data_IF_372323311935
#
_entry.id   IF_372323311935
#
_cell.length_a   1.000
_cell.length_b   1.000
_cell.length_c   1.000
_cell.angle_alpha   90.00
_cell.angle_beta   90.00
_cell.angle_gamma   90.00
#
_symmetry.space_group_name_H-M   'P 1'
#
loop_
_entity.id
_entity.type
_entity.pdbx_description
1 polymer ?
#
# COMPACT_ATOMS: atom_id res chain seq x y z
N UNK A 1 -40.88 25.39 18.59
CA UNK A 1 -39.12 25.91 18.08
C UNK A 1 -39.35 26.80 19.28
N UNK A 2 -39.61 27.49 19.85
CA UNK A 2 -39.19 28.77 20.98
C UNK A 2 -38.18 28.24 22.46
N UNK A 3 -38.85 27.24 22.31
CA UNK A 3 -38.25 26.38 23.88
C UNK A 3 -37.05 25.78 23.70
N UNK A 4 -36.62 25.48 22.12
CA UNK A 4 -35.12 24.66 22.28
C UNK A 4 -34.43 25.54 22.64
N UNK A 5 -34.30 26.94 22.80
CA UNK A 5 -33.17 27.76 22.77
C UNK A 5 -32.83 28.01 24.19
N UNK A 6 -33.86 27.61 24.85
CA UNK A 6 -33.06 28.06 26.21
C UNK A 6 -31.91 27.73 26.51
N UNK A 7 -31.50 26.02 26.61
CA UNK A 7 -30.33 25.79 27.34
C UNK A 7 -29.13 26.27 26.80
N UNK A 8 -29.13 26.83 25.56
CA UNK A 8 -27.83 27.45 24.94
C UNK A 8 -27.36 28.28 25.14
N UNK A 9 -28.46 29.56 25.70
CA UNK A 9 -28.06 30.77 26.29
C UNK A 9 -27.89 30.27 27.66
N UNK A 10 -28.59 29.74 28.54
CA UNK A 10 -27.81 29.26 29.84
C UNK A 10 -26.30 28.70 30.23
N UNK A 11 -25.72 28.89 29.38
CA UNK A 11 -24.28 28.35 29.28
C UNK A 11 -23.81 29.42 29.38
N UNK A 12 -24.15 30.32 28.15
CA UNK A 12 -23.55 31.87 28.09
C UNK A 12 -23.85 32.74 29.35
N UNK A 13 -24.93 32.57 29.63
CA UNK A 13 -25.28 33.32 31.14
C UNK A 13 -24.37 33.30 32.23
N UNK A 14 -23.43 31.98 32.39
CA UNK A 14 -22.39 31.64 33.56
C UNK A 14 -20.93 32.91 33.03
N UNK A 15 -20.83 32.63 31.81
CA UNK A 15 -19.87 33.77 31.21
C UNK A 15 -19.52 35.23 31.83
N UNK A 16 -21.34 35.41 31.38
CA UNK A 16 -21.69 36.74 31.92
C UNK A 16 -22.01 36.77 33.41
N UNK A 17 -21.78 35.92 34.49
CA UNK A 17 -22.24 35.49 35.96
C UNK A 17 -21.04 36.07 36.11
N UNK A 18 -19.87 35.12 36.13
CA UNK A 18 -18.71 35.64 36.63
C UNK A 18 -18.31 36.75 36.39
N UNK A 19 -18.61 37.43 35.37
CA UNK A 19 -17.90 39.33 34.65
C UNK A 19 -18.60 40.40 35.81
N UNK A 20 -20.05 39.69 35.98
CA UNK A 20 -20.79 40.77 36.44
C UNK A 20 -20.69 40.41 38.18
N UNK A 21 -19.92 38.99 38.41
CA UNK A 21 -19.28 38.71 40.28
C UNK A 21 -18.24 39.57 40.63
N UNK A 22 -17.17 39.66 39.50
CA UNK A 22 -16.30 40.78 39.58
C UNK A 22 -16.40 41.76 39.64
N UNK A 23 -17.32 42.23 38.84
CA UNK A 23 -17.23 44.07 38.86
C UNK A 23 -18.37 44.25 40.25
N UNK A 24 -19.01 43.23 40.81
CA UNK A 24 -19.54 43.99 42.11
C UNK A 24 -18.81 43.35 42.82
N UNK A 25 -17.88 43.12 43.06
CA UNK A 25 -16.99 42.85 44.23
C UNK A 25 -15.89 44.08 43.93
N UNK A 26 -15.39 44.50 43.24
CA UNK A 26 -14.63 45.62 43.26
C UNK A 26 -15.55 46.95 43.42
N UNK A 27 -16.89 47.22 42.76
CA UNK A 27 -18.08 48.26 43.08
C UNK A 27 -18.03 48.20 44.94
N UNK A 28 -18.01 46.57 45.11
CA UNK A 28 -18.69 46.88 47.01
C UNK A 28 -17.16 46.62 47.68
N UNK A 29 -15.81 46.70 47.18
CA UNK A 29 -14.50 47.26 47.61
C UNK A 29 -14.59 48.92 47.80
N UNK A 30 -14.93 49.34 46.87
CA UNK A 30 -14.92 50.80 46.71
C UNK A 30 -15.98 51.46 47.36
N UNK A 31 -17.55 50.71 47.63
CA UNK A 31 -18.71 51.45 48.65
C UNK A 31 -17.99 51.04 49.74
N UNK A 32 -17.28 50.45 50.55
CA UNK A 32 -16.29 49.98 51.62
C UNK A 32 -15.45 50.94 52.15
N UNK A 33 -15.08 51.49 51.22
CA UNK A 33 -13.64 52.45 51.26
C UNK A 33 -14.08 54.08 51.14
N UNK A 34 -15.21 54.54 50.57
CA UNK A 34 -16.20 55.90 50.98
C UNK A 34 -17.50 55.96 51.33
N UNK A 35 -17.61 54.74 52.41
CA UNK A 35 -19.21 55.21 53.07
C UNK A 35 -19.90 54.65 52.36
N UNK A 36 -20.58 54.26 51.07
CA UNK A 36 -21.58 54.45 50.12
C UNK A 36 -22.44 53.86 50.56
N UNK A 37 -24.01 53.78 50.06
CA UNK A 37 -24.94 53.07 50.27
C UNK A 37 -24.45 51.57 49.69
N UNK A 38 -24.60 50.36 50.36
CA UNK A 38 -24.25 49.10 49.91
C UNK A 38 -25.22 48.35 49.39
N UNK A 39 -26.05 48.40 49.34
CA UNK A 39 -27.33 47.78 49.20
C UNK A 39 -28.21 47.16 47.96
N UNK A 40 -27.71 48.22 47.05
CA UNK A 40 -27.38 48.26 45.72
C UNK A 40 -26.57 46.89 45.34
N UNK A 41 -25.37 46.83 45.65
CA UNK A 41 -24.32 46.51 45.15
C UNK A 41 -24.72 44.78 45.73
N UNK A 42 -24.69 44.87 47.40
CA UNK A 42 -25.24 43.73 47.60
C UNK A 42 -26.24 42.71 46.72
N UNK A 43 -27.35 43.42 46.16
CA UNK A 43 -28.50 43.00 45.87
C UNK A 43 -28.44 42.45 44.45
N UNK A 44 -27.44 43.26 43.99
CA UNK A 44 -26.48 42.68 42.67
C UNK A 44 -25.84 41.36 42.82
N UNK A 45 -24.89 41.31 43.80
CA UNK A 45 -24.39 40.12 44.35
C UNK A 45 -24.80 38.66 44.22
N UNK A 46 -26.28 39.03 45.05
CA UNK A 46 -26.69 37.49 45.70
C UNK A 46 -27.67 37.45 44.15
N UNK A 47 -27.96 38.30 43.57
CA UNK A 47 -29.15 38.52 42.00
C UNK A 47 -27.51 37.31 40.87
N UNK A 48 -27.13 37.67 41.22
CA UNK A 48 -25.78 37.32 40.13
C UNK A 48 -25.29 35.77 40.41
N UNK A 49 -25.17 35.32 41.94
CA UNK A 49 -24.80 34.19 42.70
C UNK A 49 -26.09 33.04 42.44
N UNK A 50 -27.45 33.89 42.46
CA UNK A 50 -28.61 32.79 42.20
C UNK A 50 -28.71 32.55 40.51
N UNK A 51 -28.53 33.59 39.70
CA UNK A 51 -28.33 33.13 38.46
C UNK A 51 -27.80 32.16 37.86
N UNK A 52 -26.42 32.71 38.18
CA UNK A 52 -25.25 31.33 37.98
C UNK A 52 -25.39 30.29 38.38
N UNK A 53 -25.75 29.90 39.99
CA UNK A 53 -26.43 29.02 40.27
C UNK A 53 -27.71 28.23 39.81
N UNK A 54 -28.37 28.31 39.43
CA UNK A 54 -29.82 27.66 38.21
C UNK A 54 -29.17 27.29 36.64
N UNK A 55 -27.75 28.36 36.71
CA UNK A 55 -27.49 28.11 35.12
C UNK A 55 -26.50 26.73 34.87
N UNK A 56 -25.83 26.61 36.25
CA UNK A 56 -25.20 25.43 36.53
C UNK A 56 -26.30 24.18 36.73
N UNK A 57 -27.13 24.26 37.17
CA UNK A 57 -27.97 23.56 37.48
C UNK A 57 -28.30 23.02 36.27
N UNK A 58 -28.72 23.82 35.64
CA UNK A 58 -29.16 23.01 33.91
C UNK A 58 -28.08 22.36 33.18
N UNK A 59 -26.85 22.66 33.24
CA UNK A 59 -25.50 22.30 33.32
C UNK A 59 -25.37 21.12 33.52
N UNK A 60 -25.41 20.63 34.98
CA UNK A 60 -25.55 19.49 35.35
C UNK A 60 -26.25 18.38 34.94
N UNK A 61 -27.44 18.91 34.95
CA UNK A 61 -28.66 18.15 34.58
C UNK A 61 -28.70 17.73 32.96
N UNK A 62 -27.95 18.60 31.97
CA UNK A 62 -27.62 18.45 30.42
C UNK A 62 -26.51 17.11 30.79
N UNK A 63 -25.56 17.31 31.16
CA UNK A 63 -24.39 16.53 31.61
C UNK A 63 -24.79 15.27 31.68
N UNK A 64 -26.07 15.20 32.43
CA UNK A 64 -26.26 14.01 33.07
C UNK A 64 -27.14 13.05 31.99
N UNK A 65 -28.25 14.13 31.47
CA UNK A 65 -28.36 13.54 30.03
C UNK A 65 -28.12 13.29 29.17
N UNK A 66 -26.88 14.32 28.66
CA UNK A 66 -25.98 13.67 27.72
C UNK A 66 -24.80 12.52 28.29
N UNK A 67 -24.42 11.93 29.02
CA UNK A 67 -24.02 11.02 29.38
C UNK A 67 -25.02 9.51 29.57
N UNK A 68 -26.16 10.03 29.93
CA UNK A 68 -27.35 8.97 30.16
C UNK A 68 -27.57 8.71 28.14
N UNK A 69 -28.04 9.42 27.48
CA UNK A 69 -27.70 9.32 25.92
C UNK A 69 -26.76 8.85 25.02
N UNK A 70 -25.51 9.52 25.43
CA UNK A 70 -24.25 8.68 25.43
C UNK A 70 -24.02 6.71 25.34
N UNK A 71 -24.45 6.64 26.75
CA UNK A 71 -24.79 5.38 26.90
C UNK A 71 -25.85 4.40 26.38
N UNK A 72 -27.02 5.01 26.48
CA UNK A 72 -28.13 4.96 25.40
C UNK A 72 -27.75 4.87 23.86
N UNK A 73 -26.93 5.57 23.47
CA UNK A 73 -26.43 5.55 22.00
C UNK A 73 -25.51 4.63 22.00
N UNK A 74 -24.81 4.45 23.09
CA UNK A 74 -23.50 3.47 22.93
C UNK A 74 -24.11 1.80 23.16
N UNK A 75 -24.87 1.64 24.00
CA UNK A 75 -26.34 0.51 24.04
C UNK A 75 -26.90 -0.03 23.09
N UNK A 76 -27.18 1.08 22.46
CA UNK A 76 -28.41 1.30 20.91
C UNK A 76 -27.41 0.87 19.58
N UNK A 77 -26.04 1.80 19.75
CA UNK A 77 -25.32 1.47 18.89
C UNK A 77 -24.72 -0.11 18.92
N UNK A 78 -24.54 -1.13 20.16
CA UNK A 78 -24.21 -2.36 20.55
C UNK A 78 -25.48 -3.21 20.00
N UNK A 79 -26.46 -2.82 20.33
CA UNK A 79 -28.07 -4.06 20.01
C UNK A 79 -28.22 -3.37 18.36
N UNK A 80 -28.01 -2.58 17.79
CA UNK A 80 -28.26 -2.14 16.53
C UNK A 80 -26.83 -2.50 15.95
N UNK A 81 -25.79 -3.13 16.03
CA UNK A 81 -24.73 -3.66 15.59
C UNK A 81 -24.94 -5.24 15.20
N UNK A 82 -26.67 -5.54 16.23
CA UNK A 82 -26.85 -6.74 15.64
C UNK A 82 -27.77 -6.54 14.86
N UNK A 83 -28.58 -5.81 14.42
CA UNK A 83 -29.70 -5.99 13.74
C UNK A 83 -29.62 -4.47 12.28
N UNK A 84 -28.36 -4.43 11.83
CA UNK A 84 -28.20 -4.12 10.59
C UNK A 84 -27.85 -5.39 9.63
N UNK A 85 -28.47 -5.59 8.68
CA UNK A 85 -28.42 -6.31 7.42
C UNK A 85 -26.98 -6.44 7.00
N UNK A 86 -25.60 -6.70 7.87
CA UNK A 86 -24.98 -6.93 7.80
C UNK A 86 -24.43 -7.46 6.38
N UNK A 87 -24.15 -6.36 5.07
CA UNK A 87 -23.31 -7.20 4.23
C UNK A 87 -22.32 -8.11 4.17
N UNK A 88 -22.98 -9.38 3.54
CA UNK A 88 -22.06 -10.28 4.17
C UNK A 88 -20.56 -10.08 3.71
N UNK A 89 -20.11 -8.88 2.58
CA UNK A 89 -18.73 -8.41 2.64
C UNK A 89 -18.08 -7.31 4.14
N UNK A 90 -19.00 -6.76 4.62
CA UNK A 90 -18.81 -6.61 5.87
C UNK A 90 -18.37 -7.70 7.22
N UNK A 91 -18.98 -9.07 7.07
CA UNK A 91 -18.91 -9.78 8.14
C UNK A 91 -17.10 -10.26 7.43
N UNK A 92 -17.13 -10.30 6.03
CA UNK A 92 -15.76 -10.95 5.62
C UNK A 92 -14.73 -10.14 6.41
N UNK A 93 -14.80 -9.03 5.97
CA UNK A 93 -13.68 -7.78 6.37
C UNK A 93 -13.61 -7.85 7.84
N UNK A 94 -14.54 -7.91 8.77
CA UNK A 94 -14.30 -7.40 10.03
C UNK A 94 -13.89 -9.23 10.63
N UNK A 95 -13.58 -10.33 9.69
CA UNK A 95 -13.52 -11.58 10.18
C UNK A 95 -11.74 -11.50 9.67
N UNK A 96 -11.56 -10.54 8.61
CA UNK A 96 -10.66 -10.97 8.15
C UNK A 96 -9.32 -9.85 9.36
N UNK A 97 -9.76 -8.60 9.44
CA UNK A 97 -8.89 -8.11 10.55
C UNK A 97 -9.18 -8.73 11.59
N UNK A 98 -10.08 -9.35 12.34
CA UNK A 98 -10.02 -10.08 13.77
C UNK A 98 -8.88 -10.67 13.56
N UNK A 99 -9.04 -11.76 12.43
CA UNK A 99 -7.92 -12.54 12.06
C UNK A 99 -6.38 -12.39 12.41
N UNK A 100 -5.98 -10.74 11.78
CA UNK A 100 -5.28 -10.29 11.44
C UNK A 100 -4.31 -9.77 12.76
N UNK A 101 -5.45 -9.34 13.70
CA UNK A 101 -5.11 -8.61 14.77
C UNK A 101 -4.71 -9.83 16.24
N UNK A 102 -5.57 -11.22 15.58
CA UNK A 102 -5.39 -12.38 16.19
C UNK A 102 -3.35 -13.14 15.90
N UNK A 103 -3.49 -12.98 14.53
CA UNK A 103 -1.91 -13.20 14.34
C UNK A 103 -0.79 -12.64 14.95
N UNK A 104 -0.88 -11.16 15.04
CA UNK A 104 0.16 -10.54 15.41
C UNK A 104 0.36 -10.84 17.41
N UNK A 105 -0.77 -11.49 17.53
CA UNK A 105 -0.50 -11.68 19.11
C UNK A 105 -0.04 -13.55 19.85
N UNK A 106 0.46 -13.29 20.95
CA UNK A 106 0.75 -14.71 21.31
C UNK A 106 -0.86 -15.16 22.17
N UNK A 107 -1.44 -16.12 21.16
CA UNK A 107 -2.83 -16.58 22.31
C UNK A 107 -2.73 -18.48 22.44
N UNK A 108 -3.52 -18.19 23.57
CA UNK A 108 -3.01 -19.50 24.52
C UNK A 108 -4.70 -19.97 24.06
N UNK A 109 -5.02 -21.60 24.18
CA UNK A 109 -6.80 -21.62 24.84
C UNK A 109 -6.68 -21.91 26.43
N UNK A 110 -7.74 -22.86 26.40
CA UNK A 110 -8.14 -22.87 27.91
C UNK A 110 -7.20 -23.98 28.55
N UNK A 111 -6.22 -24.43 28.28
CA UNK A 111 -4.98 -25.56 28.54
C UNK A 111 -4.02 -24.92 28.52
N UNK A 112 -3.48 -23.44 28.25
CA UNK A 112 -2.59 -22.92 28.19
C UNK A 112 -1.78 -23.46 26.76
N UNK A 113 -2.24 -24.18 26.00
CA UNK A 113 -1.63 -24.54 24.57
C UNK A 113 -1.78 -22.85 23.35
N UNK A 114 -0.35 -22.96 22.55
CA UNK A 114 -0.42 -21.64 21.57
C UNK A 114 -1.34 -22.19 20.52
N UNK A 115 -2.18 -20.86 20.32
CA UNK A 115 -2.87 -20.69 19.18
C UNK A 115 -2.06 -20.32 18.08
N UNK A 116 -2.09 -20.67 16.76
CA UNK A 116 -1.53 -19.96 15.81
C UNK A 116 -2.39 -19.40 14.83
N UNK A 117 -2.28 -18.48 14.47
CA UNK A 117 -3.43 -17.42 13.63
C UNK A 117 -2.45 -17.42 12.22
N UNK A 118 -2.58 -17.46 11.18
CA UNK A 118 -1.43 -17.05 10.39
C UNK A 118 -2.71 -17.04 9.13
N UNK A 119 -1.77 -16.42 8.02
CA UNK A 119 -2.79 -16.21 6.34
C UNK A 119 -1.50 -16.07 5.17
N UNK A 120 -2.30 -16.17 3.87
CA UNK A 120 -1.36 -16.50 3.07
C UNK A 120 -2.10 -15.39 1.82
N UNK A 121 -1.61 -14.60 1.13
CA UNK A 121 -1.82 -13.84 0.11
C UNK A 121 -1.75 -14.59 -1.32
N UNK A 122 -2.72 -14.74 -2.02
CA UNK A 122 -2.31 -15.31 -3.11
C UNK A 122 -2.38 -14.02 -4.18
N UNK A 123 -2.17 -14.06 -5.56
CA UNK A 123 -2.34 -13.17 -6.29
C UNK A 123 -3.10 -14.00 -7.73
N UNK A 124 -4.25 -13.49 -7.73
CA UNK A 124 -5.06 -14.58 -8.85
C UNK A 124 -5.16 -13.87 -10.04
N UNK A 125 -5.20 -12.64 -10.62
CA UNK A 125 -4.88 -12.05 -11.40
C UNK A 125 -4.58 -10.65 -11.16
N UNK A 126 -3.76 -9.85 -12.28
CA UNK A 126 -3.60 -8.12 -12.31
C UNK A 126 -3.37 -7.63 -13.63
N UNK A 127 -4.05 -6.85 -13.78
CA UNK A 127 -4.66 -5.53 -14.28
C UNK A 127 -3.39 -4.32 -14.19
N UNK A 128 -2.57 -4.19 -15.70
CA UNK A 128 -1.44 -3.19 -15.50
C UNK A 128 -2.72 -1.40 -15.97
N UNK A 129 -2.47 -1.03 -15.22
CA UNK A 129 -3.50 0.44 -15.49
C UNK A 129 -2.46 1.58 -16.00
N UNK A 130 -1.37 1.07 -16.08
CA UNK A 130 -0.11 2.26 -17.26
C UNK A 130 1.23 2.53 -17.24
N UNK A 131 1.37 3.05 -16.97
CA UNK A 131 3.47 3.24 -17.03
C UNK A 131 3.84 4.76 -17.17
N UNK A 132 4.46 5.06 -16.34
CA UNK A 132 4.70 6.67 -16.99
C UNK A 132 6.08 6.20 -18.22
N UNK A 133 6.55 7.51 -18.93
CA UNK A 133 7.68 7.69 -19.32
C UNK A 133 9.12 7.37 -18.67
N UNK A 134 10.31 7.04 -18.99
CA UNK A 134 11.13 7.53 -18.06
C UNK A 134 11.63 8.79 -18.42
N UNK A 135 11.74 9.25 -17.00
CA UNK A 135 12.07 10.99 -16.57
C UNK A 135 13.38 10.89 -16.41
N UNK A 136 14.86 11.40 -17.02
CA UNK A 136 16.00 11.63 -16.36
C UNK A 136 16.18 12.79 -16.46
N UNK A 137 17.32 13.05 -15.62
CA UNK A 137 18.09 14.40 -15.19
C UNK A 137 19.16 14.85 -16.21
N UNK A 138 19.97 13.21 -16.48
CA UNK A 138 21.05 13.43 -17.39
C UNK A 138 20.80 13.78 -19.12
N UNK A 139 21.40 14.82 -19.24
CA UNK A 139 21.90 15.38 -20.70
C UNK A 139 21.97 13.83 -21.89
N UNK A 140 21.62 14.51 -23.01
CA UNK A 140 21.69 13.43 -23.99
C UNK A 140 23.53 13.23 -24.51
N UNK A 141 24.02 14.44 -24.19
CA UNK A 141 25.51 14.85 -24.85
C UNK A 141 26.76 13.99 -23.84
N UNK A 142 26.46 13.47 -22.56
CA UNK A 142 27.44 12.72 -22.16
C UNK A 142 26.94 10.71 -22.48
N UNK A 143 26.30 10.28 -23.51
CA UNK A 143 26.28 9.20 -23.65
C UNK A 143 27.98 8.30 -23.75
N UNK A 144 28.33 8.26 -22.89
CA UNK A 144 29.47 6.79 -22.58
C UNK A 144 28.10 6.02 -22.02
N UNK A 145 28.56 4.52 -23.17
CA UNK A 145 28.08 3.82 -23.32
C UNK A 145 26.99 3.05 -22.30
N UNK A 146 26.50 3.61 -20.92
CA UNK A 146 25.45 3.33 -19.98
C UNK A 146 24.94 4.53 -19.37
N UNK A 147 24.80 5.36 -20.41
CA UNK A 147 23.49 6.78 -19.89
C UNK A 147 22.07 7.19 -19.41
N UNK A 148 22.16 6.13 -18.48
CA UNK A 148 20.55 6.52 -17.07
C UNK A 148 20.96 6.78 -15.67
N UNK A 149 22.01 7.51 -15.33
CA UNK A 149 21.99 8.32 -14.26
C UNK A 149 20.58 9.13 -13.79
N UNK A 150 20.08 8.89 -12.93
CA UNK A 150 18.61 9.67 -11.94
C UNK A 150 17.68 9.89 -13.41
N UNK A 151 17.27 8.39 -13.64
CA UNK A 151 16.45 8.16 -14.36
C UNK A 151 15.37 7.24 -13.21
N UNK A 152 13.96 7.70 -13.51
CA UNK A 152 12.43 6.72 -12.43
C UNK A 152 11.65 6.70 -13.75
N UNK A 153 10.69 6.11 -13.36
CA UNK A 153 9.75 5.78 -13.77
C UNK A 153 8.76 5.28 -13.04
N UNK A 154 6.95 5.02 -12.91
CA UNK A 154 6.62 4.70 -12.30
C UNK A 154 5.46 3.90 -13.10
N UNK A 155 4.42 2.79 -12.11
CA UNK A 155 3.59 1.98 -12.86
C UNK A 155 2.69 1.67 -12.00
N UNK A 156 1.27 1.82 -12.33
CA UNK A 156 0.17 1.57 -11.80
C UNK A 156 -0.56 0.05 -12.35
N UNK A 157 -0.56 -0.84 -11.07
CA UNK A 157 -1.89 -2.05 -11.42
C UNK A 157 -2.57 -2.17 -9.96
N UNK A 158 -3.73 -3.29 -10.45
CA UNK A 158 -4.40 -3.80 -9.57
C UNK A 158 -4.63 -5.01 -9.79
N UNK A 159 -4.87 -5.30 -8.34
CA UNK A 159 -4.57 -6.85 -8.44
C UNK A 159 -5.67 -7.61 -7.85
N UNK A 160 -6.63 -8.50 -8.26
CA UNK A 160 -7.82 -9.59 -7.42
C UNK A 160 -6.62 -10.42 -6.32
N UNK A 161 -6.72 -10.38 -5.51
CA UNK A 161 -5.78 -11.01 -4.42
C UNK A 161 -6.54 -11.97 -3.63
N UNK A 162 -6.54 -13.40 -3.49
CA UNK A 162 -7.37 -13.91 -2.21
C UNK A 162 -6.57 -13.84 -1.19
N UNK A 163 -7.04 -14.07 0.10
CA UNK A 163 -6.52 -14.28 1.27
C UNK A 163 -6.91 -15.70 1.65
N UNK A 164 -5.93 -16.54 2.30
CA UNK A 164 -6.14 -17.72 2.73
C UNK A 164 -6.18 -17.40 3.90
N UNK A 165 -6.93 -18.01 5.14
CA UNK A 165 -6.80 -17.48 6.68
C UNK A 165 -6.62 -19.14 6.75
N UNK A 166 -5.88 -19.08 7.99
CA UNK A 166 -5.01 -20.93 8.76
C UNK A 166 -5.10 -20.21 9.77
N UNK A 167 -5.65 -21.60 11.20
CA UNK A 167 -5.57 -21.71 12.75
C UNK A 167 -5.10 -22.98 12.22
N UNK A 168 -4.02 -23.27 13.46
CA UNK A 168 -3.14 -24.24 13.72
C UNK A 168 -2.10 -24.88 12.31
N UNK A 169 -2.41 -24.31 11.45
CA UNK A 169 -1.66 -24.52 10.01
C UNK A 169 -2.94 -25.01 9.23
N UNK A 170 -3.74 -25.31 9.74
CA UNK A 170 -5.22 -25.78 8.82
C UNK A 170 -5.79 -24.31 8.25
N UNK A 171 -6.47 -24.24 7.18
CA UNK A 171 -6.75 -23.48 6.28
C UNK A 171 -8.56 -23.42 6.91
N UNK A 172 -8.91 -22.01 7.15
CA UNK A 172 -10.77 -22.49 7.47
C UNK A 172 -11.21 -21.39 6.82
N UNK A 173 -10.43 -20.56 5.97
CA UNK A 173 -11.71 -19.38 4.86
C UNK A 173 -10.75 -18.64 4.53
N UNK A 174 -11.31 -18.45 2.92
CA UNK A 174 -10.90 -17.62 1.73
C UNK A 174 -11.96 -16.71 1.63
N UNK A 175 -11.26 -15.72 1.70
CA UNK A 175 -11.61 -13.90 0.81
C UNK A 175 -11.11 -13.55 0.10
N UNK A 176 -11.59 -13.12 -0.91
CA UNK A 176 -11.17 -12.14 -2.24
C UNK A 176 -11.20 -10.41 -2.10
N UNK A 177 -10.02 -10.39 -2.53
CA UNK A 177 -9.94 -8.27 -2.08
C UNK A 177 -9.24 -8.33 -3.64
N UNK A 178 -9.13 -6.62 -3.65
CA UNK A 178 -8.54 -5.75 -4.83
C UNK A 178 -7.26 -5.53 -3.80
N UNK A 179 -6.24 -5.62 -4.45
CA UNK A 179 -4.74 -4.77 -4.24
C UNK A 179 -4.75 -3.77 -4.81
N UNK A 180 -4.08 -2.06 -4.63
CA UNK A 180 -3.78 -1.65 -5.96
C UNK A 180 -2.47 -1.47 -5.37
N UNK A 181 -1.77 -1.35 -6.33
CA UNK A 181 -0.48 -1.45 -6.70
C UNK A 181 0.07 -0.47 -7.12
N UNK A 182 1.29 0.72 -6.20
CA UNK A 182 2.20 1.42 -6.78
C UNK A 182 3.41 1.27 -6.70
N UNK A 183 4.11 1.14 -7.64
CA UNK A 183 5.09 0.85 -8.16
C UNK A 183 6.02 2.05 -9.00
N UNK A 184 7.12 2.43 -8.31
CA UNK A 184 8.05 3.83 -8.67
C UNK A 184 9.71 2.96 -8.78
N UNK A 185 10.30 2.85 -9.86
CA UNK A 185 11.36 2.12 -10.62
C UNK A 185 12.25 3.60 -10.64
N UNK A 186 13.45 3.51 -9.97
CA UNK A 186 14.79 4.55 -9.75
C UNK A 186 15.89 3.73 -10.36
N UNK A 187 16.75 4.77 -11.30
CA UNK A 187 18.03 3.68 -11.43
C UNK A 187 19.30 3.80 -10.07
N UNK A 188 19.52 2.69 -9.84
CA UNK A 188 20.78 3.04 -8.15
C UNK A 188 22.04 3.93 -8.42
N UNK A 189 21.80 5.00 -7.74
CA UNK A 189 23.27 5.87 -7.90
C UNK A 189 24.38 5.17 -7.53
N UNK A 190 24.01 4.42 -6.34
CA UNK A 190 25.07 3.38 -6.27
C UNK A 190 25.99 2.40 -6.45
N UNK A 191 24.85 1.67 -7.24
CA UNK A 191 25.02 0.68 -7.93
C UNK A 191 25.16 -0.11 -9.04
N UNK A 192 24.93 0.98 -9.90
CA UNK A 192 25.28 0.99 -11.38
C UNK A 192 26.32 0.60 -11.36
N UNK A 193 27.43 0.46 -11.06
CA UNK A 193 28.87 -0.09 -11.12
C UNK A 193 28.71 -1.62 -10.94
N UNK A 194 28.02 -2.34 -9.80
CA UNK A 194 28.14 -3.55 -9.26
C UNK A 194 26.97 -4.42 -9.73
N UNK A 195 25.63 -4.42 -10.12
CA UNK A 195 24.55 -4.76 -9.72
C UNK A 195 23.64 -4.89 -11.34
N UNK A 196 23.19 -6.17 -11.56
CA UNK A 196 22.75 -6.39 -12.76
C UNK A 196 21.18 -5.67 -13.43
N UNK A 197 20.44 -5.50 -12.09
CA UNK A 197 18.93 -4.44 -12.27
C UNK A 197 19.48 -3.27 -12.47
N UNK A 198 19.45 -2.49 -13.40
CA UNK A 198 19.25 -1.37 -14.06
C UNK A 198 18.61 -0.20 -12.71
N UNK A 199 17.01 -1.01 -12.72
CA UNK A 199 16.30 0.08 -11.50
C UNK A 199 15.92 -0.78 -10.15
N UNK A 200 16.08 -0.03 -8.98
CA UNK A 200 15.88 0.02 -7.87
C UNK A 200 14.10 0.10 -7.70
N UNK A 201 13.31 -1.32 -7.54
CA UNK A 201 12.20 -0.85 -7.06
C UNK A 201 11.61 -0.91 -5.57
N UNK A 202 10.49 0.85 -5.83
CA UNK A 202 10.30 0.52 -4.63
C UNK A 202 8.23 0.53 -4.99
N UNK A 203 7.83 -0.76 -4.42
CA UNK A 203 6.47 -1.01 -4.58
C UNK A 203 5.61 -0.58 -3.17
N UNK A 204 4.75 -0.44 -3.29
CA UNK A 204 3.36 0.07 -2.07
C UNK A 204 2.31 -0.39 -2.55
N UNK A 205 1.44 -1.40 -1.64
CA UNK A 205 0.51 -1.91 -2.26
C UNK A 205 -1.09 -1.39 -1.07
N UNK A 206 -1.92 -1.32 -1.49
CA UNK A 206 -3.63 -0.34 -0.65
C UNK A 206 -4.30 -1.31 -0.86
N UNK A 207 -5.42 -1.89 -0.40
CA UNK A 207 -6.14 -3.22 -0.26
C UNK A 207 -7.54 -2.17 0.31
N UNK A 208 -8.57 -1.93 -0.31
CA UNK A 208 -9.69 -1.21 0.05
C UNK A 208 -10.60 -2.47 0.73
N UNK A 209 -10.92 -1.81 1.87
CA UNK A 209 -11.74 -2.86 2.89
C UNK A 209 -10.83 -3.37 4.10
N UNK A 210 -9.34 -3.35 3.91
CA UNK A 210 -8.67 -3.90 4.90
C UNK A 210 -8.00 -2.64 5.03
N UNK A 211 -7.68 -1.89 4.28
CA UNK A 211 -5.91 -0.62 4.59
C UNK A 211 -6.93 0.41 4.81
N UNK A 212 -6.29 1.44 6.19
CA UNK A 212 -7.18 2.69 6.52
C UNK A 212 -6.67 3.38 4.90
N UNK A 213 -6.84 4.79 5.16
CA UNK A 213 -6.62 5.63 4.33
C UNK A 213 -4.83 6.59 4.39
N UNK A 214 -4.70 6.14 5.44
CA UNK A 214 -3.38 6.77 5.97
C UNK A 214 -2.27 5.79 4.93
N UNK A 215 -2.46 4.69 4.88
CA UNK A 215 -1.89 3.48 3.96
C UNK A 215 -2.01 4.01 2.41
N UNK A 216 -3.42 4.64 2.25
CA UNK A 216 -3.49 4.93 0.48
C UNK A 216 -2.67 6.24 0.42
N UNK A 217 -2.46 6.91 1.43
CA UNK A 217 -2.48 8.75 1.46
C UNK A 217 -0.48 8.36 1.42
N UNK A 218 -0.32 7.20 2.33
CA UNK A 218 1.20 7.10 2.11
C UNK A 218 1.99 6.43 0.49
N UNK A 219 1.11 5.69 0.13
CA UNK A 219 1.45 4.88 -1.16
C UNK A 219 1.30 5.49 -2.19
N UNK A 220 0.18 7.00 -2.40
CA UNK A 220 -0.24 8.22 -3.27
C UNK A 220 1.43 9.23 -2.84
N UNK A 221 1.52 9.19 -1.73
CA UNK A 221 2.75 10.48 -1.44
C UNK A 221 4.19 9.40 -2.12
N UNK A 222 4.50 7.92 -1.74
CA UNK A 222 5.90 7.68 -2.34
C UNK A 222 5.86 7.55 -3.61
N UNK A 223 4.44 7.06 -3.92
CA UNK A 223 4.79 7.10 -5.39
C UNK A 223 4.41 8.28 -6.20
N UNK A 224 4.23 10.14 -6.10
CA UNK A 224 4.61 10.72 -6.93
C UNK A 224 6.01 11.87 -6.07
N UNK A 225 6.18 11.42 -5.26
CA UNK A 225 8.00 11.82 -4.44
C UNK A 225 8.82 11.75 -5.36
N UNK A 226 9.59 12.49 -6.13
CA UNK A 226 10.38 12.40 -6.50
C UNK A 226 11.85 11.61 -5.84
N UNK A 227 12.82 10.64 -5.76
CA UNK A 227 13.94 10.75 -5.52
C UNK A 227 15.09 10.36 -6.17
N UNK A 228 15.47 11.67 -6.90
CA UNK A 228 16.94 11.70 -7.54
C UNK A 228 17.66 11.98 -6.63
N UNK A 229 18.50 11.22 -7.16
CA UNK A 229 20.30 11.35 -6.33
C UNK A 229 20.45 12.95 -6.97
N UNK A 230 20.77 13.28 -5.08
CA UNK A 230 21.97 14.67 -5.15
C UNK A 230 23.15 13.91 -4.70
N UNK A 231 24.10 15.26 -5.52
CA UNK A 231 25.36 14.87 -5.15
C UNK A 231 25.65 14.80 -3.79
N UNK A 232 27.06 14.45 -3.10
CA UNK A 232 27.14 14.32 -1.70
C UNK A 232 27.27 15.88 -1.16
N UNK A 233 27.11 16.78 -1.84
CA UNK A 233 27.24 18.39 -2.00
C UNK A 233 26.00 18.57 -1.26
N UNK A 234 25.19 18.37 -2.11
CA UNK A 234 23.82 18.33 -1.78
C UNK A 234 23.34 19.38 -3.02
N UNK A 235 24.00 19.86 -3.81
CA UNK A 235 23.61 20.89 -4.91
C UNK A 235 22.64 20.61 -5.50
N UNK A 236 21.25 20.93 -5.09
CA UNK A 236 20.30 21.00 -5.88
C UNK A 236 20.70 22.05 -7.24
N UNK A 237 20.33 20.87 -8.35
CA UNK A 237 20.94 21.91 -9.67
C UNK A 237 19.32 22.62 -9.81
N UNK A 238 19.23 23.87 -10.96
CA UNK A 238 17.61 24.07 -10.97
C UNK A 238 17.03 23.17 -12.12
N UNK A 239 18.28 22.50 -12.95
CA UNK A 239 17.72 21.30 -13.51
C UNK A 239 16.61 20.37 -13.01
N UNK A 240 17.22 19.98 -11.96
CA UNK A 240 16.42 18.51 -11.06
C UNK A 240 15.19 18.99 -10.71
N UNK A 241 14.56 20.43 -10.44
CA UNK A 241 13.60 20.64 -10.08
C UNK A 241 12.62 20.81 -11.37
N UNK A 242 13.04 20.65 -12.36
CA UNK A 242 12.27 20.82 -13.86
C UNK A 242 11.79 18.99 -13.73
N UNK A 243 12.61 18.29 -13.64
CA UNK A 243 12.35 16.70 -13.87
C UNK A 243 11.66 16.25 -12.75
N UNK A 244 12.15 16.57 -11.07
CA UNK A 244 11.17 16.74 -9.83
C UNK A 244 9.94 16.89 -10.68
N UNK A 245 9.28 18.37 -11.01
CA UNK A 245 8.03 18.65 -11.57
C UNK A 245 7.27 17.88 -12.55
N UNK A 246 8.49 17.00 -13.84
CA UNK A 246 7.45 16.55 -15.01
C UNK A 246 7.12 15.20 -14.29
N UNK A 247 8.25 14.20 -13.52
CA UNK A 247 7.60 13.41 -12.95
C UNK A 247 6.49 13.52 -11.82
N UNK A 248 6.89 14.52 -10.59
CA UNK A 248 5.07 14.78 -10.18
C UNK A 248 4.05 14.68 -10.87
N UNK A 249 4.01 16.00 -12.05
CA UNK A 249 2.92 15.60 -13.25
C UNK A 249 2.76 14.73 -13.60
N UNK A 250 3.73 13.46 -14.02
CA UNK A 250 3.19 12.20 -14.94
C UNK A 250 2.60 11.25 -14.06
N UNK A 251 2.82 11.16 -12.87
CA UNK A 251 2.41 9.93 -11.65
C UNK A 251 0.72 10.88 -11.40
N UNK A 252 0.67 11.96 -11.12
CA UNK A 252 -0.51 12.43 -11.05
C UNK A 252 -1.01 12.41 -11.81
N UNK A 253 -1.04 12.71 -13.28
CA UNK A 253 -1.73 12.40 -14.04
C UNK A 253 -2.05 10.38 -14.16
N UNK A 254 -1.19 9.99 -14.09
CA UNK A 254 -1.28 8.59 -14.16
C UNK A 254 -2.55 7.71 -13.13
N UNK A 255 -2.23 8.67 -12.13
CA UNK A 255 -3.27 8.49 -11.31
C UNK A 255 -4.76 8.57 -11.64
N UNK A 256 -5.08 10.03 -11.96
CA UNK A 256 -5.97 10.60 -12.93
C UNK A 256 -6.53 9.71 -13.79
N UNK A 257 -5.32 9.34 -14.57
CA UNK A 257 -6.23 8.49 -15.99
C UNK A 257 -6.15 7.70 -15.54
N UNK A 258 -6.10 6.61 -14.70
CA UNK A 258 -6.01 5.27 -14.42
C UNK A 258 -7.19 4.70 -13.91
N UNK A 259 -8.20 5.75 -13.05
CA UNK A 259 -9.16 6.01 -12.34
C UNK A 259 -8.67 4.80 -11.21
N UNK A 260 -7.62 4.88 -10.85
CA UNK A 260 -7.52 3.67 -9.50
C UNK A 260 -8.06 3.81 -8.12
N UNK A 261 -8.07 4.90 -8.11
CA UNK A 261 -8.48 5.31 -6.60
C UNK A 261 -10.23 4.91 -6.36
N UNK A 262 -10.80 5.13 -7.79
CA UNK A 262 -12.32 4.32 -7.86
C UNK A 262 -12.48 2.35 -7.79
N UNK A 263 -11.66 2.05 -7.64
CA UNK A 263 -11.26 0.51 -7.96
C UNK A 263 -11.52 -0.23 -6.59
N UNK A 264 -12.31 0.02 -6.28
CA UNK A 264 -12.49 -0.74 -4.77
C UNK A 264 -13.20 -2.08 -4.72
N UNK A 265 -13.89 -2.68 -5.51
CA UNK A 265 -14.65 -3.80 -5.03
C UNK A 265 -14.29 -4.83 -6.64
N UNK A 266 -14.47 -6.02 -6.71
CA UNK A 266 -14.39 -6.62 -7.33
C UNK A 266 -15.24 -6.91 -8.97
N UNK A 267 -16.35 -6.09 -8.63
CA UNK A 267 -17.24 -5.60 -9.42
C UNK A 267 -16.35 -4.71 -10.50
N UNK A 268 -15.78 -3.50 -9.45
CA UNK A 268 -14.79 -2.62 -10.28
C UNK A 268 -13.90 -3.14 -10.90
N UNK A 269 -13.23 -4.44 -10.30
CA UNK A 269 -11.81 -4.90 -11.25
C UNK A 269 -12.41 -5.63 -12.17
N UNK A 270 -13.53 -6.10 -12.86
CA UNK A 270 -13.95 -6.57 -13.46
C UNK A 270 -14.34 -5.44 -14.56
N UNK A 271 -14.66 -4.68 -14.71
CA UNK A 271 -15.00 -3.52 -15.30
C UNK A 271 -13.60 -3.24 -16.13
N UNK A 272 -12.81 -2.93 -15.18
CA UNK A 272 -11.14 -2.53 -15.80
C UNK A 272 -11.07 -2.70 -17.33
N UNK A 273 -11.10 -2.16 -18.49
CA UNK A 273 -10.59 -2.63 -19.48
C UNK A 273 -9.10 -2.50 -19.96
N UNK A 274 -8.89 -3.88 -19.73
CA UNK A 274 -7.24 -3.70 -20.13
C UNK A 274 -7.10 -2.64 -21.51
N UNK A 275 -6.13 -1.58 -21.35
CA UNK A 275 -5.84 -0.61 -22.30
C UNK A 275 -3.79 -1.26 -22.64
N UNK A 276 -4.28 -2.44 -23.09
CA UNK A 276 -2.80 -2.77 -23.74
C UNK A 276 -2.51 -1.34 -24.84
N UNK A 277 -1.90 -0.07 -24.60
CA UNK A 277 -1.46 0.54 -25.24
C UNK A 277 -0.02 -0.22 -25.92
N UNK A 278 -0.27 -1.34 -27.15
CA UNK A 278 1.16 -1.24 -28.16
C UNK A 278 2.16 0.06 -28.15
N UNK A 279 2.98 0.75 -27.74
CA UNK A 279 3.53 1.60 -28.24
C UNK A 279 4.40 1.07 -29.09
N UNK A 280 4.25 0.99 -30.02
CA UNK A 280 5.18 0.84 -30.99
C UNK A 280 6.99 1.79 -31.08
N UNK A 281 7.73 1.02 -29.98
CA UNK A 281 8.80 1.80 -30.31
C UNK A 281 9.65 0.68 -30.85
N UNK A 282 9.59 1.73 -32.20
CA UNK A 282 11.07 0.99 -33.11
C UNK A 282 12.35 1.01 -32.25
N UNK A 283 12.91 -0.35 -31.62
CA UNK A 283 14.10 -0.76 -31.79
C UNK A 283 14.11 -1.69 -30.78
N UNK A 284 14.33 -3.05 -31.57
CA UNK A 284 14.97 -4.16 -30.86
C UNK A 284 13.41 -5.18 -30.01
N UNK A 285 13.41 -6.47 -30.37
CA UNK A 285 12.50 -6.45 -30.09
C UNK A 285 12.87 -7.91 -28.67
N UNK A 286 12.02 -7.70 -27.81
CA UNK A 286 11.50 -9.04 -26.97
C UNK A 286 10.13 -9.11 -26.87
N UNK A 287 9.20 -9.45 -27.79
CA UNK A 287 8.35 -9.80 -27.12
C UNK A 287 7.70 -10.94 -26.22
N UNK A 288 7.24 -10.29 -25.38
CA UNK A 288 6.36 -11.10 -23.95
C UNK A 288 5.32 -11.43 -25.14
N UNK A 289 5.05 -12.18 -25.86
CA UNK A 289 3.91 -12.93 -26.21
C UNK A 289 4.02 -14.33 -24.97
N UNK A 290 2.84 -14.73 -24.19
CA UNK A 290 2.95 -15.85 -24.17
C UNK A 290 2.64 -17.37 -24.60
N UNK A 291 3.80 -17.43 -25.56
CA UNK A 291 3.46 -18.51 -26.64
C UNK A 291 4.72 -19.48 -25.58
N UNK A 292 4.77 -20.24 -24.22
CA UNK A 292 5.93 -20.79 -23.37
C UNK A 292 6.64 -22.04 -24.53
N UNK A 293 7.22 -21.31 -25.83
CA UNK A 293 7.93 -22.43 -26.34
C UNK A 293 8.53 -23.76 -25.51
N UNK A 294 7.96 -24.98 -25.79
CA UNK A 294 8.11 -25.89 -24.64
C UNK A 294 9.59 -26.54 -25.44
N UNK A 295 10.70 -26.98 -24.58
CA UNK A 295 11.69 -27.56 -25.39
C UNK A 295 11.41 -29.34 -24.69
N UNK A 296 11.72 -30.57 -25.61
CA UNK A 296 12.10 -32.04 -24.89
C UNK A 296 13.33 -31.93 -25.19
N UNK A 297 13.53 -32.57 -23.94
CA UNK A 297 15.49 -32.95 -23.80
C UNK A 297 15.12 -34.60 -24.22
N UNK A 298 16.50 -34.13 -24.81
CA UNK A 298 16.95 -35.57 -26.20
C UNK A 298 18.13 -36.33 -25.16
N UNK A 299 18.31 -35.94 -23.93
CA UNK A 299 19.61 -36.47 -23.25
C UNK A 299 19.34 -36.64 -22.31
N UNK A 300 19.69 -38.31 -21.44
CA UNK A 300 19.37 -38.16 -20.70
C UNK A 300 20.38 -38.15 -18.68
N UNK A 301 19.57 -38.13 -18.09
CA UNK A 301 20.15 -37.31 -17.09
C UNK A 301 20.67 -36.05 -16.79
N UNK A 302 20.49 -34.97 -17.68
CA UNK A 302 20.80 -33.84 -18.20
C UNK A 302 21.34 -33.16 -16.89
N UNK A 303 21.86 -32.21 -16.33
CA UNK A 303 22.32 -31.79 -15.67
C UNK A 303 21.95 -30.32 -15.75
N UNK A 304 21.23 -29.64 -14.91
CA UNK A 304 20.53 -27.66 -14.97
C UNK A 304 21.54 -27.82 -14.04
N UNK A 305 21.96 -25.86 -14.80
CA UNK A 305 23.03 -25.41 -13.87
C UNK A 305 22.65 -23.92 -13.43
N UNK A 306 23.43 -23.43 -12.77
CA UNK A 306 22.85 -21.74 -12.52
C UNK A 306 23.17 -20.96 -13.42
N UNK A 307 24.63 -21.31 -14.49
CA UNK A 307 24.91 -20.33 -14.94
C UNK A 307 25.21 -21.47 -16.46
N UNK A 308 25.55 -20.47 -17.54
CA UNK A 308 25.63 -21.26 -19.04
C UNK A 308 27.16 -21.58 -19.25
N UNK A 309 27.48 -22.59 -18.35
CA UNK A 309 29.11 -22.91 -18.26
C UNK A 309 29.00 -24.52 -17.71
N UNK A 310 29.92 -25.35 -18.53
CA UNK A 310 29.93 -26.57 -18.02
C UNK A 310 30.68 -26.81 -16.58
N UNK A 311 31.45 -25.81 -15.76
CA UNK A 311 31.69 -25.78 -14.11
C UNK A 311 30.61 -25.54 -13.68
N UNK A 312 29.77 -24.79 -14.31
CA UNK A 312 29.06 -24.11 -12.79
C UNK A 312 27.82 -25.37 -12.38
N UNK A 313 27.77 -24.90 -10.80
CA UNK A 313 27.17 -25.40 -9.94
C UNK A 313 26.06 -26.04 -10.53
N UNK A 314 25.43 -27.60 -10.22
CA UNK A 314 24.53 -28.26 -10.57
C UNK A 314 22.85 -27.72 -9.38
N UNK A 315 22.14 -27.63 -10.31
CA UNK A 315 20.81 -27.38 -9.64
C UNK A 315 19.72 -28.94 -9.18
N UNK A 316 19.86 -29.49 -10.52
CA UNK A 316 18.88 -30.42 -10.45
C UNK A 316 19.41 -31.82 -12.01
N UNK A 317 18.79 -32.89 -11.93
CA UNK A 317 19.13 -33.81 -13.31
C UNK A 317 18.00 -34.03 -13.85
N UNK A 318 17.24 -33.99 -14.87
CA UNK A 318 16.70 -34.17 -15.95
C UNK A 318 16.79 -35.29 -16.41
N UNK A 319 15.68 -35.94 -16.35
CA UNK A 319 15.41 -37.43 -17.03
C UNK A 319 15.02 -36.92 -18.50
N UNK A 320 15.30 -38.41 -19.07
CA UNK A 320 14.96 -38.25 -21.12
C UNK A 320 13.81 -38.13 -21.17
N UNK A 321 13.26 -37.43 -22.35
CA UNK A 321 11.86 -37.23 -22.53
C UNK A 321 11.10 -36.15 -21.53
N UNK A 322 11.93 -35.14 -20.77
CA UNK A 322 11.25 -34.07 -19.84
C UNK A 322 10.85 -33.14 -20.94
N UNK A 323 9.56 -32.42 -20.36
CA UNK A 323 9.40 -31.40 -21.25
C UNK A 323 9.63 -30.12 -20.41
N UNK A 324 10.16 -29.32 -20.34
CA UNK A 324 10.70 -27.90 -19.93
C UNK A 324 10.17 -26.54 -21.01
N UNK A 325 10.01 -25.72 -20.24
CA UNK A 325 9.61 -24.33 -20.59
C UNK A 325 10.78 -23.36 -20.93
N UNK A 326 11.08 -23.01 -21.88
CA UNK A 326 11.94 -21.90 -22.37
C UNK A 326 11.77 -20.34 -21.66
N UNK A 327 12.60 -19.73 -21.32
CA UNK A 327 12.23 -18.38 -20.86
C UNK A 327 12.98 -17.47 -21.84
N UNK A 328 12.87 -17.97 -23.18
CA UNK A 328 13.28 -16.52 -23.80
C UNK A 328 14.71 -15.74 -24.03
N UNK A 329 15.58 -16.64 -23.22
CA UNK A 329 16.95 -15.75 -22.45
C UNK A 329 18.25 -17.57 -23.33
N UNK A 330 19.01 -16.78 -24.27
CA UNK A 330 20.38 -17.08 -24.67
C UNK A 330 21.10 -16.96 -23.79
N UNK A 331 22.60 -17.54 -24.02
CA UNK A 331 23.83 -17.19 -23.23
C UNK A 331 24.44 -16.22 -24.52
N UNK A 332 25.11 -15.36 -24.40
CA UNK A 332 25.81 -14.49 -25.27
C UNK A 332 27.42 -15.08 -25.83
N UNK A 333 27.55 -16.45 -25.47
CA UNK A 333 28.90 -17.18 -25.80
C UNK A 333 28.32 -18.50 -26.12
N UNK A 334 28.81 -19.12 -26.98
CA UNK A 334 28.50 -20.64 -27.60
C UNK A 334 29.65 -21.67 -26.57
N UNK A 335 29.53 -22.66 -26.00
CA UNK A 335 30.34 -23.56 -25.92
C UNK A 335 30.73 -24.92 -26.89
N UNK A 336 31.68 -25.54 -26.52
CA UNK A 336 32.17 -26.66 -27.42
C UNK A 336 31.54 -27.76 -26.29
N UNK A 337 30.84 -28.67 -27.13
CA UNK A 337 30.97 -29.92 -26.17
C UNK A 337 31.26 -31.01 -27.18
N UNK A 338 32.02 -32.12 -26.84
CA UNK A 338 32.07 -33.79 -27.76
C UNK A 338 31.14 -34.47 -27.01
N UNK A 339 30.52 -34.97 -28.05
CA UNK A 339 29.29 -35.72 -27.86
C UNK A 339 29.49 -37.06 -28.99
N UNK A 340 29.46 -38.38 -28.56
CA UNK A 340 29.68 -39.86 -29.30
C UNK A 340 30.73 -39.30 -30.55
N UNK A 341 32.26 -38.24 -29.75
CA UNK A 341 32.96 -38.45 -31.23
C UNK A 341 32.68 -37.18 -32.29
N UNK A 342 31.67 -36.57 -32.12
CA UNK A 342 31.53 -35.04 -32.59
C UNK A 342 31.55 -33.71 -31.67
N UNK A 343 32.41 -32.95 -32.25
CA UNK A 343 32.20 -31.55 -31.87
C UNK A 343 30.60 -30.63 -32.00
N UNK A 344 30.37 -30.48 -30.86
CA UNK A 344 28.96 -29.27 -30.96
C UNK A 344 29.36 -28.11 -30.72
N UNK A 345 28.96 -27.24 -31.11
CA UNK A 345 29.21 -25.75 -30.81
C UNK A 345 27.61 -24.99 -30.53
N UNK A 346 27.37 -24.51 -29.10
CA UNK A 346 26.08 -24.46 -29.10
C UNK A 346 25.85 -23.31 -27.83
N UNK A 347 25.19 -22.40 -28.18
CA UNK A 347 24.98 -21.50 -27.18
C UNK A 347 23.52 -22.62 -25.72
N UNK A 348 23.77 -21.99 -24.64
CA UNK A 348 22.74 -22.14 -23.62
C UNK A 348 21.63 -21.92 -23.29
N UNK A 349 20.83 -22.50 -22.85
CA UNK A 349 19.57 -21.90 -23.01
C UNK A 349 18.48 -21.62 -21.60
N UNK A 350 17.64 -20.62 -20.95
CA UNK A 350 17.78 -20.79 -20.01
C UNK A 350 16.04 -21.56 -19.67
N UNK A 351 16.23 -22.39 -19.07
CA UNK A 351 14.41 -23.26 -18.45
C UNK A 351 14.52 -22.69 -17.16
N UNK A 352 12.81 -23.30 -17.39
CA UNK A 352 12.00 -23.69 -15.73
C UNK A 352 11.79 -25.29 -16.15
N UNK A 353 11.98 -25.87 -15.58
CA UNK A 353 11.62 -27.37 -14.88
C UNK A 353 10.53 -27.65 -14.22
N UNK A 354 9.99 -28.99 -14.51
CA UNK A 354 8.69 -29.65 -13.78
C UNK A 354 8.60 -29.17 -12.11
N UNK A 355 9.81 -29.01 -11.76
CA UNK A 355 10.06 -28.95 -10.07
C UNK A 355 9.62 -27.13 -10.05
N UNK A 356 9.59 -26.38 -10.91
CA UNK A 356 9.38 -24.98 -10.77
C UNK A 356 11.17 -24.33 -10.77
N UNK A 357 12.11 -25.09 -11.09
CA UNK A 357 13.68 -25.02 -11.23
C UNK A 357 14.21 -23.51 -11.97
N UNK A 358 14.41 -22.88 -11.78
CA UNK A 358 15.09 -22.34 -13.11
C UNK A 358 16.82 -22.00 -13.08
N UNK A 359 17.19 -22.85 -14.12
CA UNK A 359 18.23 -22.93 -14.75
C UNK A 359 19.04 -22.74 -16.25
N UNK A 360 19.94 -22.88 -16.39
CA UNK A 360 20.67 -23.47 -17.87
C UNK A 360 21.20 -24.95 -18.56
N UNK A 361 20.63 -25.14 -19.01
CA UNK A 361 20.99 -26.24 -20.28
C UNK A 361 21.55 -25.77 -22.04
N UNK A 362 22.34 -26.90 -22.04
CA UNK A 362 22.94 -26.47 -23.51
C UNK A 362 22.29 -26.77 -24.61
N UNK A 363 22.68 -26.26 -25.79
CA UNK A 363 21.55 -26.36 -26.67
C UNK A 363 21.65 -27.70 -27.59
N UNK A 364 22.46 -28.62 -27.61
CA UNK A 364 22.60 -30.08 -27.96
C UNK A 364 22.24 -30.88 -27.18
N UNK A 365 21.43 -30.51 -26.33
CA UNK A 365 20.58 -31.39 -25.31
C UNK A 365 18.58 -31.01 -25.51
N UNK A 366 18.05 -30.55 -26.61
CA UNK A 366 16.83 -30.35 -26.59
C UNK A 366 16.32 -30.46 -27.93
N UNK A 367 15.36 -30.91 -28.09
CA UNK A 367 14.70 -30.60 -29.28
C UNK A 367 13.13 -29.48 -28.97
N UNK A 368 12.59 -29.13 -30.21
CA UNK A 368 11.60 -27.75 -30.08
C UNK A 368 10.67 -29.17 -30.37
N UNK A 369 9.46 -28.40 -29.68
CA UNK A 369 8.40 -29.71 -30.09
C UNK A 369 6.89 -29.03 -30.02
#
# INVERSE_FOLDING_TARGET
MLISFIPLFGLFAIFFGIIAVSISLIGLVIALKHNHEKGLIIGALICSLLGGGIAYSQYAALNAITKEVVEEVNKNKTENKVKKVTNVRDQEVAFVLDHFNKSSQTLTDENGLPLNYEYRIEILETKPLGKTKVISSSSNSDKGKDGYMNSMYAELSVSKIKLKLLFNGKQIKDVDFISQTYERSQTNPFLDYYNSSKYFKKTLSYTPGLDDKSVLNKAIKTFTKPNYYRDFIGRKKDKDAKFENEYINATSDLIKSSNILNIKTIEDFQKVKVTVKEEKIKDEAIEETTNSKKLLITVDNLRVRTSPDLDAEKIENLPLNTVVEFLNKKSDNKTEVTIKGEEINEYWYQIKTPSGNIGWIHGCCFEEK
#
